data_IF_352807648625
#
_entry.id   IF_352807648625
#
_cell.length_a   1.000
_cell.length_b   1.000
_cell.length_c   1.000
_cell.angle_alpha   90.00
_cell.angle_beta   90.00
_cell.angle_gamma   90.00
#
_symmetry.space_group_name_H-M   'P 1'
#
loop_
_entity.id
_entity.type
_entity.pdbx_description
1 polymer ?
#
# COMPACT_ATOMS: atom_id res chain seq x y z
N UNK A 1 -4.63 13.14 15.48
CA UNK A 1 -5.38 11.87 15.04
C UNK A 1 -6.40 11.92 15.36
N UNK A 2 -7.09 11.23 14.40
CA UNK A 2 -8.40 11.16 13.79
C UNK A 2 -9.51 10.10 14.95
N UNK A 3 -10.75 10.52 14.84
CA UNK A 3 -11.43 9.46 15.98
C UNK A 3 -11.74 7.98 15.04
N UNK A 4 -12.06 6.86 15.94
CA UNK A 4 -11.98 5.82 14.86
C UNK A 4 -13.00 5.59 13.95
N UNK A 5 -14.18 6.51 14.09
CA UNK A 5 -15.86 6.34 13.27
C UNK A 5 -15.16 7.01 12.13
N UNK A 6 -14.14 8.26 12.14
CA UNK A 6 -14.12 9.04 11.00
C UNK A 6 -12.78 8.30 10.52
N UNK A 7 -11.85 7.28 10.71
CA UNK A 7 -10.70 6.21 9.91
C UNK A 7 -12.05 5.44 9.13
N UNK A 8 -12.77 5.28 9.97
CA UNK A 8 -13.71 4.23 9.34
C UNK A 8 -14.65 4.42 8.34
N UNK A 9 -14.86 6.31 7.98
CA UNK A 9 -15.87 6.63 7.35
C UNK A 9 -14.26 6.63 6.07
N UNK A 10 -13.30 6.59 5.58
CA UNK A 10 -12.90 7.03 4.79
C UNK A 10 -12.34 5.45 4.41
N UNK A 11 -12.12 4.82 5.00
CA UNK A 11 -12.21 3.33 4.82
C UNK A 11 -12.92 2.70 4.01
N UNK A 12 -14.48 3.07 4.46
CA UNK A 12 -15.26 2.73 3.80
C UNK A 12 -15.82 2.83 2.04
N UNK A 13 -15.10 4.38 2.30
CA UNK A 13 -15.01 4.93 0.80
C UNK A 13 -14.11 4.82 0.10
N UNK A 14 -12.63 4.09 0.55
CA UNK A 14 -11.66 3.09 -0.18
C UNK A 14 -12.47 2.44 -0.94
N UNK A 15 -12.79 1.69 -0.11
CA UNK A 15 -13.12 -0.29 -0.20
C UNK A 15 -14.56 0.20 -1.35
N UNK A 16 -15.35 1.03 -0.92
CA UNK A 16 -16.05 1.77 -1.98
C UNK A 16 -15.67 1.85 -3.91
N UNK A 17 -14.98 2.56 -3.75
CA UNK A 17 -14.57 3.13 -4.68
C UNK A 17 -13.50 1.79 -5.54
N UNK A 18 -12.65 1.11 -4.48
CA UNK A 18 -12.35 -0.07 -5.20
C UNK A 18 -13.22 -1.00 -5.80
N UNK A 19 -14.75 -0.98 -5.40
CA UNK A 19 -15.92 -1.99 -6.05
C UNK A 19 -16.35 -1.66 -6.49
N UNK A 20 -16.60 -0.09 -7.07
CA UNK A 20 -17.47 0.72 -8.07
C UNK A 20 -16.43 1.81 -9.17
N UNK A 21 -15.28 1.00 -8.69
CA UNK A 21 -14.48 1.84 -10.06
C UNK A 21 -14.73 3.27 -10.15
N UNK A 22 -14.90 4.11 -8.99
CA UNK A 22 -15.39 5.77 -8.89
C UNK A 22 -14.49 6.35 -7.67
N UNK A 23 -13.51 7.17 -8.22
CA UNK A 23 -12.34 7.51 -7.50
C UNK A 23 -12.95 8.39 -6.55
N UNK A 24 -12.68 8.90 -5.17
CA UNK A 24 -13.00 9.42 -3.95
C UNK A 24 -11.89 10.78 -3.85
N UNK A 25 -12.19 12.02 -3.28
CA UNK A 25 -11.36 13.01 -3.32
C UNK A 25 -10.29 12.47 -1.77
N UNK A 26 -9.70 13.45 -2.07
CA UNK A 26 -8.40 12.86 -0.86
C UNK A 26 -9.09 13.12 0.47
N UNK A 27 -8.64 11.97 1.54
CA UNK A 27 -8.66 12.06 2.85
C UNK A 27 -8.89 13.01 3.76
N UNK A 28 -7.41 14.03 3.28
CA UNK A 28 -7.41 14.87 4.04
C UNK A 28 -7.59 16.46 3.58
N UNK A 29 -7.86 16.20 2.35
CA UNK A 29 -9.90 17.18 2.47
C UNK A 29 -10.91 17.18 3.08
N UNK A 30 -11.11 16.13 3.87
CA UNK A 30 -12.23 15.79 4.08
C UNK A 30 -11.91 15.93 5.78
N UNK A 31 -10.79 15.18 5.90
CA UNK A 31 -10.39 15.20 7.57
C UNK A 31 -9.11 15.63 7.73
N UNK A 32 -9.04 17.68 7.43
CA UNK A 32 -7.32 17.86 7.71
C UNK A 32 -6.72 17.71 9.04
N UNK A 33 -7.40 16.97 9.91
CA UNK A 33 -6.71 16.53 11.18
C UNK A 33 -6.23 14.96 11.09
N UNK A 34 -6.01 14.56 9.78
CA UNK A 34 -5.34 12.87 8.99
C UNK A 34 -3.75 13.08 9.03
N UNK A 35 -3.17 12.32 10.49
CA UNK A 35 -1.84 12.29 9.90
C UNK A 35 -1.63 11.12 9.91
N UNK A 36 -0.08 10.54 9.49
CA UNK A 36 0.67 9.44 8.71
C UNK A 36 0.07 8.40 9.94
N UNK A 37 -0.27 8.20 10.95
CA UNK A 37 -0.85 7.59 11.87
C UNK A 37 -2.21 6.90 11.68
N UNK A 38 -2.87 7.90 11.21
CA UNK A 38 -4.38 7.51 11.16
C UNK A 38 -4.13 6.89 9.18
N UNK A 39 -3.45 7.24 8.54
CA UNK A 39 -3.89 6.80 7.19
C UNK A 39 -3.19 5.09 7.33
N UNK A 40 -2.23 5.13 8.26
CA UNK A 40 -1.35 3.50 8.45
C UNK A 40 -2.71 2.06 9.00
N UNK A 41 -3.90 3.03 9.83
CA UNK A 41 -5.06 2.43 10.40
C UNK A 41 -5.91 2.52 9.47
N UNK A 42 -6.09 3.42 8.52
CA UNK A 42 -7.04 2.84 7.84
C UNK A 42 -6.65 2.16 6.29
N UNK A 43 -5.52 1.98 6.24
CA UNK A 43 -4.90 1.02 5.50
C UNK A 43 -5.27 -0.48 5.95
N UNK A 44 -4.78 -0.40 7.84
CA UNK A 44 -5.43 -1.51 8.22
C UNK A 44 -6.90 -1.85 7.75
N UNK A 45 -7.69 -1.05 8.10
CA UNK A 45 -9.38 -1.40 8.27
C UNK A 45 -9.44 -1.88 6.71
N UNK A 46 -8.78 -1.23 5.59
CA UNK A 46 -9.10 -1.46 4.47
C UNK A 46 -8.82 -3.18 4.24
N UNK A 47 -7.32 -3.36 4.21
CA UNK A 47 -7.41 -4.86 4.34
C UNK A 47 -7.86 -5.63 5.45
N UNK A 48 -8.45 -5.78 6.84
CA UNK A 48 -9.11 -6.24 7.53
C UNK A 48 -10.23 -6.74 7.17
N UNK A 49 -11.17 -5.89 6.35
CA UNK A 49 -12.22 -5.85 5.51
C UNK A 49 -11.88 -6.90 4.44
N UNK A 50 -10.60 -7.24 3.89
CA UNK A 50 -10.65 -7.99 2.53
C UNK A 50 -10.05 -9.57 3.60
N UNK A 51 -9.35 -9.33 4.45
CA UNK A 51 -9.48 -10.82 5.30
C UNK A 51 -10.26 -11.10 5.63
N UNK A 52 -11.63 -10.75 6.65
CA UNK A 52 -12.81 -11.06 6.75
C UNK A 52 -13.64 -11.60 5.41
N UNK A 53 -13.19 -10.86 4.31
CA UNK A 53 -14.21 -11.49 2.87
C UNK A 53 -13.19 -12.88 2.60
N UNK A 54 -12.26 -13.28 3.32
CA UNK A 54 -11.28 -14.63 2.83
C UNK A 54 -10.33 -14.43 2.18
N UNK A 55 -9.41 -13.13 1.50
CA UNK A 55 -8.24 -12.84 1.38
C UNK A 55 -6.98 -13.22 2.24
N UNK A 56 -5.90 -13.12 2.05
CA UNK A 56 -4.62 -13.67 2.95
C UNK A 56 -3.52 -12.32 2.50
N UNK A 57 -3.26 -12.16 3.76
CA UNK A 57 -1.96 -11.02 3.19
C UNK A 57 -0.54 -12.50 3.31
N UNK A 58 0.12 -11.98 1.89
CA UNK A 58 0.90 -12.80 1.00
C UNK A 58 2.23 -12.19 1.21
N UNK A 59 2.74 -10.70 1.40
CA UNK A 59 4.23 -9.83 1.82
C UNK A 59 3.34 -8.39 1.80
N UNK A 60 4.69 -7.75 1.74
CA UNK A 60 4.28 -6.34 2.28
C UNK A 60 5.18 -5.79 0.81
N UNK A 61 5.04 -4.46 0.50
CA UNK A 61 5.67 -3.34 -0.26
C UNK A 61 6.50 -2.43 0.67
N UNK A 62 7.53 -1.53 -0.16
CA UNK A 62 8.38 -0.83 1.06
C UNK A 62 8.69 0.10 -0.49
N UNK A 63 7.36 1.76 -0.55
CA UNK A 63 7.47 2.48 -1.57
C UNK A 63 8.57 3.39 -0.98
N UNK A 64 8.38 4.76 -1.97
CA UNK A 64 9.26 6.01 -1.34
C UNK A 64 10.64 5.61 -0.80
N UNK A 65 11.37 4.59 -1.61
CA UNK A 65 12.92 4.27 -0.85
C UNK A 65 13.57 5.53 -1.66
N UNK A 66 13.45 6.36 -3.07
CA UNK A 66 14.02 7.31 -3.19
C UNK A 66 14.08 8.31 -2.26
N UNK A 67 15.49 8.92 -2.18
CA UNK A 67 15.85 10.19 -1.07
C UNK A 67 14.99 10.98 -1.86
N UNK A 68 14.97 11.17 -2.68
CA UNK A 68 14.70 12.47 -3.59
C UNK A 68 12.90 12.52 -4.18
N UNK A 69 12.71 11.39 -3.56
CA UNK A 69 10.76 11.08 -3.90
C UNK A 69 10.45 11.03 -2.16
N UNK A 70 11.04 10.97 -1.63
CA UNK A 70 11.20 11.26 -0.02
C UNK A 70 11.01 12.92 0.39
N UNK A 71 11.91 13.55 -0.65
CA UNK A 71 11.92 15.20 0.04
C UNK A 71 11.01 15.89 -0.92
N UNK A 72 10.69 15.27 -1.98
CA UNK A 72 9.53 15.99 -3.14
C UNK A 72 8.59 15.58 -2.54
N UNK A 73 7.94 14.85 -1.37
CA UNK A 73 6.63 13.92 -0.66
C UNK A 73 6.64 14.43 0.61
N UNK A 74 8.01 15.34 1.11
CA UNK A 74 8.05 15.83 2.31
C UNK A 74 8.06 14.81 3.70
N UNK A 75 8.55 13.89 3.35
CA UNK A 75 8.52 12.58 4.33
C UNK A 75 10.18 12.63 4.27
N UNK A 76 10.56 11.78 5.43
CA UNK A 76 11.97 11.71 5.76
C UNK A 76 12.31 9.96 5.68
N UNK A 77 11.00 9.30 5.63
CA UNK A 77 11.20 7.51 5.80
C UNK A 77 10.56 6.92 4.76
N UNK A 78 10.75 5.91 4.31
CA UNK A 78 9.94 5.00 3.01
C UNK A 78 8.43 4.74 3.67
N UNK A 79 7.38 4.46 2.71
CA UNK A 79 6.14 3.79 3.17
C UNK A 79 6.21 2.45 3.13
N UNK A 80 4.78 1.71 2.92
CA UNK A 80 5.07 0.42 3.33
C UNK A 80 3.10 0.27 3.19
N UNK A 81 3.33 -0.87 2.27
CA UNK A 81 1.92 -1.70 2.53
C UNK A 81 1.98 -2.95 2.44
N UNK A 82 0.43 -3.82 2.48
CA UNK A 82 0.20 -4.94 2.59
C UNK A 82 -0.18 -5.43 1.08
N UNK A 83 0.61 -6.60 0.64
CA UNK A 83 0.43 -7.45 -0.19
C UNK A 83 -0.88 -8.83 -0.05
N UNK A 84 -2.05 -8.56 -0.46
CA UNK A 84 -2.89 -9.80 -0.79
C UNK A 84 -2.86 -10.60 -1.35
N UNK A 85 -2.95 -11.89 -1.23
CA UNK A 85 -2.97 -12.90 -2.77
C UNK A 85 -3.55 -12.77 -3.78
N UNK A 86 -5.26 -11.41 -3.53
CA UNK A 86 -5.49 -11.47 -4.52
C UNK A 86 -5.04 -9.88 -5.63
N UNK A 87 -3.89 -9.83 -4.69
CA UNK A 87 -2.89 -8.77 -5.84
C UNK A 87 -1.78 -9.59 -6.69
N UNK A 88 -1.70 -10.92 -6.57
CA UNK A 88 -0.44 -11.47 -7.56
C UNK A 88 -1.31 -11.71 -9.05
N UNK A 89 -0.19 -11.52 -10.06
CA UNK A 89 -0.69 -12.48 -11.18
C UNK A 89 0.41 -13.15 -11.68
N UNK A 90 -0.41 -13.88 -12.53
CA UNK A 90 0.93 -15.06 -13.21
C UNK A 90 2.23 -13.85 -13.94
N UNK A 91 2.92 -14.66 -14.65
CA UNK A 91 3.73 -14.04 -15.50
C UNK A 91 2.97 -13.94 -16.80
N UNK A 92 3.15 -12.98 -17.54
CA UNK A 92 2.80 -12.49 -18.61
C UNK A 92 0.84 -12.81 -18.60
N UNK A 93 0.42 -12.33 -17.66
CA UNK A 93 -1.26 -11.94 -17.34
C UNK A 93 -1.39 -10.39 -18.10
N UNK A 94 -2.87 -10.86 -18.72
CA UNK A 94 -3.32 -10.27 -19.76
C UNK A 94 -4.36 -8.70 -18.80
N UNK A 95 -3.74 -7.43 -19.21
CA UNK A 95 -4.53 -6.76 -17.83
C UNK A 95 -5.15 -5.55 -19.21
N UNK A 96 -6.49 -5.22 -18.42
CA UNK A 96 -6.93 -3.56 -19.43
C UNK A 96 -6.81 -3.08 -18.57
N UNK A 97 -6.32 -1.92 -19.14
CA UNK A 97 -6.10 -0.61 -18.57
C UNK A 97 -7.58 -0.23 -18.14
N UNK A 98 -8.48 -0.28 -18.61
CA UNK A 98 -9.86 0.25 -18.17
C UNK A 98 -10.56 -0.31 -16.47
N UNK A 99 -9.76 -1.22 -16.53
CA UNK A 99 -9.66 -1.93 -14.61
C UNK A 99 -9.13 -1.18 -13.63
N UNK A 100 -8.35 0.03 -13.86
CA UNK A 100 -7.65 0.09 -13.26
C UNK A 100 -8.17 2.04 -13.36
N UNK A 101 -7.63 2.80 -12.70
CA UNK A 101 -7.69 4.17 -12.47
C UNK A 101 -7.01 4.93 -12.86
N UNK A 102 -5.63 4.79 -13.12
CA UNK A 102 -4.56 5.46 -13.38
C UNK A 102 -2.78 4.70 -13.15
N UNK A 103 -3.06 3.26 -13.57
CA UNK A 103 -1.87 2.34 -13.14
C UNK A 103 -0.31 3.16 -13.58
N UNK A 104 0.16 2.91 -12.81
CA UNK A 104 1.62 3.44 -13.42
C UNK A 104 2.38 1.41 -12.84
N UNK A 105 3.39 1.26 -13.27
CA UNK A 105 4.47 0.08 -13.57
C UNK A 105 5.88 0.63 -12.79
N UNK A 106 6.16 -0.27 -11.88
CA UNK A 106 7.11 -0.08 -11.17
C UNK A 106 8.26 -1.23 -11.19
N UNK A 107 9.38 -1.14 -11.55
CA UNK A 107 10.48 -2.72 -11.29
C UNK A 107 11.15 -2.42 -9.91
N UNK A 108 10.95 -3.92 -9.54
CA UNK A 108 11.72 -4.27 -7.95
C UNK A 108 12.07 -5.56 -8.28
N UNK A 109 12.47 -5.72 -7.02
CA UNK A 109 13.24 -7.26 -6.50
C UNK A 109 12.44 -7.69 -5.34
N UNK A 110 11.60 -8.66 -5.15
CA UNK A 110 10.84 -8.88 -4.32
C UNK A 110 11.92 -10.09 -3.76
N UNK A 111 11.61 -9.95 -2.08
CA UNK A 111 12.52 -11.09 -1.20
C UNK A 111 11.48 -12.12 -0.85
N UNK A 112 11.85 -13.14 -1.22
CA UNK A 112 10.91 -14.72 -0.86
C UNK A 112 11.71 -14.80 0.54
N UNK A 113 10.79 -15.20 1.43
CA UNK A 113 11.51 -15.33 3.05
C UNK A 113 11.37 -16.78 3.26
N UNK A 114 12.04 -17.16 4.00
CA UNK A 114 11.82 -18.41 4.55
C UNK A 114 12.43 -18.74 6.08
N UNK A 115 12.92 -17.35 6.42
CA UNK A 115 12.24 -17.27 8.02
C UNK A 115 11.59 -15.96 8.61
N UNK A 116 11.09 -15.82 9.53
CA UNK A 116 10.25 -14.86 9.94
C UNK A 116 11.47 -13.27 10.48
N UNK A 117 11.10 -12.08 9.98
CA UNK A 117 11.97 -10.91 10.56
C UNK A 117 11.14 -10.42 11.40
N UNK A 118 11.61 -9.65 12.43
CA UNK A 118 10.59 -9.11 13.95
C UNK A 118 11.50 -8.38 14.78
N UNK A 119 11.50 -7.06 15.06
CA UNK A 119 12.50 -5.90 14.95
C UNK A 119 12.15 -5.76 16.83
N UNK A 120 12.55 -4.83 17.59
CA UNK A 120 13.49 -3.75 16.80
C UNK A 120 14.85 -4.22 15.99
N UNK A 121 15.85 -3.31 15.46
CA UNK A 121 16.62 -3.99 15.48
C UNK A 121 17.46 -5.12 14.19
N UNK A 122 16.15 -5.43 13.45
CA UNK A 122 16.65 -6.10 11.74
C UNK A 122 17.52 -5.31 10.96
N UNK A 123 18.57 -5.77 10.53
CA UNK A 123 19.63 -5.35 9.59
C UNK A 123 19.42 -5.88 8.38
N UNK A 124 20.41 -5.72 7.57
CA UNK A 124 20.65 -6.34 5.69
C UNK A 124 21.05 -7.78 6.05
N UNK A 125 22.09 -7.76 7.16
CA UNK A 125 22.57 -8.78 7.30
C UNK A 125 21.45 -10.11 7.67
N UNK A 126 20.28 -9.45 8.80
CA UNK A 126 19.82 -10.41 9.05
C UNK A 126 18.45 -10.92 8.11
N UNK A 127 18.44 -9.65 6.89
CA UNK A 127 17.36 -10.01 5.73
C UNK A 127 18.00 -10.88 4.74
N UNK A 128 19.23 -10.79 4.40
CA UNK A 128 19.79 -11.75 3.47
C UNK A 128 19.78 -13.64 4.20
N UNK A 129 20.27 -13.60 5.64
CA UNK A 129 19.43 -14.98 6.06
C UNK A 129 18.26 -15.43 5.91
N UNK A 130 17.23 -14.33 6.21
CA UNK A 130 16.04 -14.80 6.26
C UNK A 130 15.66 -15.10 5.14
N UNK A 131 16.10 -14.87 3.89
CA UNK A 131 15.61 -14.94 2.62
C UNK A 131 16.07 -16.10 2.19
N UNK A 132 15.19 -17.12 1.20
CA UNK A 132 15.12 -17.95 0.50
C UNK A 132 15.72 -17.91 -0.69
N UNK A 133 15.19 -17.06 -1.32
CA UNK A 133 15.96 -16.09 -2.97
C UNK A 133 14.87 -15.04 -3.14
N UNK A 134 15.52 -14.19 -4.55
CA UNK A 134 15.00 -13.00 -4.60
C UNK A 134 14.50 -13.37 -5.98
N UNK A 135 13.64 -12.51 -6.24
CA UNK A 135 12.84 -12.35 -7.93
C UNK A 135 12.98 -11.27 -8.10
N UNK A 136 12.61 -11.07 -9.61
CA UNK A 136 12.48 -9.69 -10.18
C UNK A 136 10.96 -9.81 -10.02
N UNK A 137 10.74 -8.58 -9.66
CA UNK A 137 8.91 -8.36 -9.47
C UNK A 137 8.49 -6.92 -10.18
N UNK A 138 7.29 -6.81 -11.02
CA UNK A 138 6.98 -5.91 -11.28
C UNK A 138 5.40 -5.23 -10.46
N UNK A 139 5.78 -3.89 -10.01
CA UNK A 139 4.39 -3.18 -8.99
C UNK A 139 3.36 -3.06 -10.06
N UNK A 140 2.02 -2.92 -9.76
CA UNK A 140 1.31 -1.73 -10.82
C UNK A 140 0.92 -1.56 -9.69
N UNK A 141 1.19 -0.13 -9.45
CA UNK A 141 0.37 0.83 -8.77
C UNK A 141 -0.50 1.78 -9.37
N UNK A 142 -1.66 1.97 -8.67
CA UNK A 142 -2.83 2.03 -8.96
C UNK A 142 -3.45 2.96 -7.93
N UNK A 143 -4.21 4.24 -8.13
CA UNK A 143 -4.95 5.57 -7.40
C UNK A 143 -6.31 5.37 -7.12
N UNK A 144 -6.30 5.43 -6.14
CA UNK A 144 -8.36 5.61 -5.67
C UNK A 144 -8.76 7.10 -5.82
N UNK A 145 -7.91 8.14 -5.97
CA UNK A 145 -7.94 9.28 -5.70
C UNK A 145 -8.29 10.04 -7.03
N UNK A 146 -8.80 11.17 -7.11
CA UNK A 146 -9.65 12.11 -8.30
C UNK A 146 -8.28 12.77 -8.59
N UNK A 147 -7.56 12.98 -7.92
CA UNK A 147 -6.36 14.42 -8.24
C UNK A 147 -5.13 13.97 -7.20
N UNK A 148 -4.30 14.31 -8.13
CA UNK A 148 -2.69 14.14 -6.95
C UNK A 148 -2.57 15.02 -5.65
N UNK A 149 -2.37 14.02 -4.53
CA UNK A 149 -2.36 14.00 -3.63
C UNK A 149 -1.07 14.05 -2.57
N UNK A 150 -1.27 14.30 -1.50
CA UNK A 150 0.26 13.79 -0.39
C UNK A 150 0.22 12.61 -0.16
N UNK A 151 1.47 11.79 0.80
CA UNK A 151 1.51 10.76 0.97
C UNK A 151 0.71 10.46 1.42
N UNK A 152 0.25 11.11 3.07
CA UNK A 152 -1.15 10.48 4.05
C UNK A 152 -1.84 10.05 3.25
N UNK A 153 -2.68 10.87 1.80
CA UNK A 153 -3.73 10.24 1.43
C UNK A 153 -3.38 8.98 0.50
N UNK A 154 -2.09 8.73 0.15
CA UNK A 154 -1.76 7.73 -0.78
C UNK A 154 -1.97 5.99 -0.01
N UNK A 155 -1.17 6.74 1.79
CA UNK A 155 -0.83 5.21 2.16
C UNK A 155 -2.84 4.97 2.88
N UNK A 156 -3.45 5.54 2.48
CA UNK A 156 -5.25 5.16 3.05
C UNK A 156 -5.63 3.77 2.58
#
# INVERSE_FOLDING_TARGET
>A
MLAQADRQVVAERLLHAHRTHTPISSPKEMFPALEMEDAYRIQQLCIDQWVAEGARVKGYKVGLTSKAMQQASGINEPDFGLLLDRFFLPEAATLHHADFFGPLVEIELAFVMKDSLAGPHVNAADVIRATDFVLPSIELVDRRLRNRVGVVDTIC
#
